data_IF_282670320492
#
_entry.id   IF_282670320492
#
_cell.length_a   1.000
_cell.length_b   1.000
_cell.length_c   1.000
_cell.angle_alpha   90.00
_cell.angle_beta   90.00
_cell.angle_gamma   90.00
#
_symmetry.space_group_name_H-M   'P 1'
#
loop_
_entity.id
_entity.type
_entity.pdbx_description
1 polymer ?
#
# COMPACT_ATOMS: atom_id res chain seq x y z
N UNK A 1 34.41 -38.17 2.89
CA UNK A 1 34.84 -36.77 2.07
C UNK A 1 33.44 -36.88 1.04
N UNK A 2 32.41 -36.07 1.13
CA UNK A 2 31.14 -36.23 -0.02
C UNK A 2 30.33 -35.39 0.73
N UNK A 3 30.16 -34.19 1.25
CA UNK A 3 29.58 -33.64 1.59
C UNK A 3 28.13 -33.08 0.65
N UNK A 4 26.56 -33.66 0.96
CA UNK A 4 25.76 -33.56 0.20
C UNK A 4 25.00 -32.52 1.13
N UNK A 5 25.53 -30.97 -0.03
CA UNK A 5 25.19 -29.98 0.45
C UNK A 5 23.46 -30.30 0.51
N UNK A 6 23.14 -29.78 1.20
CA UNK A 6 21.34 -29.46 1.45
C UNK A 6 21.16 -28.28 0.81
N UNK A 7 20.54 -28.42 -0.49
CA UNK A 7 19.60 -27.38 -1.88
C UNK A 7 18.88 -26.69 -0.18
N UNK A 8 18.76 -26.11 0.14
CA UNK A 8 17.79 -24.97 0.41
C UNK A 8 16.75 -24.43 -0.43
N UNK A 9 16.15 -25.04 -1.40
CA UNK A 9 15.01 -24.47 -2.09
C UNK A 9 14.32 -23.45 -1.33
N UNK A 10 14.51 -22.58 -1.27
CA UNK A 10 13.88 -20.96 -0.95
C UNK A 10 12.80 -21.29 -1.89
N UNK A 11 11.57 -21.85 -1.48
CA UNK A 11 10.10 -21.49 -2.29
C UNK A 11 9.89 -20.50 -1.36
N UNK A 12 9.94 -19.11 -2.26
CA UNK A 12 9.60 -17.75 -1.91
C UNK A 12 7.55 -18.07 -1.91
N UNK A 13 7.47 -18.07 -1.01
CA UNK A 13 5.69 -18.12 -0.86
C UNK A 13 5.69 -17.56 -2.05
N UNK A 14 4.27 -17.99 -2.54
CA UNK A 14 3.69 -17.58 -4.14
C UNK A 14 2.86 -16.06 -3.64
N UNK A 15 3.84 -14.98 -4.41
CA UNK A 15 3.00 -13.46 -4.07
C UNK A 15 1.44 -13.26 -3.70
N UNK A 16 0.87 -13.07 -3.17
CA UNK A 16 -0.48 -12.95 -3.37
C UNK A 16 -0.74 -12.41 -4.59
N UNK A 17 -2.38 -12.25 -5.66
CA UNK A 17 -1.78 -11.73 -7.04
C UNK A 17 -2.88 -10.52 -6.21
N UNK A 18 -2.97 -9.47 -6.94
CA UNK A 18 -3.85 -7.80 -6.82
C UNK A 18 -5.22 -8.43 -6.43
N UNK A 19 -6.39 -7.87 -5.88
CA UNK A 19 -7.75 -7.55 -5.74
C UNK A 19 -7.83 -7.54 -7.27
N UNK A 20 -7.35 -6.38 -7.78
CA UNK A 20 -7.69 -5.38 -8.85
C UNK A 20 -6.43 -5.89 -9.82
N UNK A 21 -7.20 -6.37 -11.14
CA UNK A 21 -6.55 -6.41 -12.42
C UNK A 21 -7.38 -5.82 -13.26
N UNK A 22 -7.38 -4.84 -13.38
CA UNK A 22 -8.09 -3.49 -13.98
C UNK A 22 -7.39 -3.17 -15.35
N UNK A 23 -7.23 -4.09 -16.42
CA UNK A 23 -6.77 -3.90 -17.69
C UNK A 23 -7.04 -2.56 -18.71
N UNK A 24 -8.21 -1.46 -18.67
CA UNK A 24 -8.10 -0.67 -19.10
C UNK A 24 -9.06 0.28 -18.11
N UNK A 25 -8.37 1.52 -18.56
CA UNK A 25 -8.09 2.69 -18.24
C UNK A 25 -9.44 3.46 -17.53
N UNK A 26 -10.69 2.98 -18.55
CA UNK A 26 -12.05 3.77 -18.04
C UNK A 26 -12.26 2.84 -16.46
N UNK A 27 -12.62 1.74 -16.36
CA UNK A 27 -12.74 0.71 -15.15
C UNK A 27 -11.76 1.32 -14.16
N UNK A 28 -10.47 1.32 -14.43
CA UNK A 28 -10.13 2.03 -12.98
C UNK A 28 -9.94 2.84 -12.63
N UNK A 29 -10.03 4.51 -13.30
CA UNK A 29 -10.57 5.30 -13.38
C UNK A 29 -11.88 5.27 -12.83
N UNK A 30 -13.09 4.76 -12.80
CA UNK A 30 -14.42 4.42 -12.56
C UNK A 30 -13.91 3.52 -10.96
N UNK A 31 -13.54 2.72 -10.59
CA UNK A 31 -12.92 2.75 -8.97
C UNK A 31 -12.48 3.07 -8.59
N UNK A 32 -11.34 3.78 -9.02
CA UNK A 32 -11.14 5.06 -8.40
C UNK A 32 -11.45 6.17 -7.54
N UNK A 33 -12.69 6.53 -8.82
CA UNK A 33 -14.04 7.44 -8.13
C UNK A 33 -14.37 7.24 -7.37
N UNK A 34 -14.78 5.98 -7.42
CA UNK A 34 -16.00 5.41 -6.38
C UNK A 34 -15.33 5.14 -5.13
N UNK A 35 -13.85 4.91 -5.15
CA UNK A 35 -13.38 4.03 -3.52
C UNK A 35 -12.70 5.90 -3.08
N UNK A 36 -12.56 6.92 -3.57
CA UNK A 36 -12.54 8.70 -3.47
C UNK A 36 -13.46 8.84 -2.84
N UNK A 37 -14.95 8.64 -3.42
CA UNK A 37 -16.30 9.11 -2.93
C UNK A 37 -16.16 8.79 -1.54
N UNK A 38 -16.15 7.24 -1.50
CA UNK A 38 -16.40 6.49 -0.34
C UNK A 38 -15.16 6.57 0.35
N UNK A 39 -14.43 6.78 1.01
CA UNK A 39 -13.31 6.96 1.54
C UNK A 39 -12.36 7.94 1.37
N UNK A 40 -13.09 9.17 1.39
CA UNK A 40 -12.46 10.61 0.58
C UNK A 40 -10.69 10.31 1.80
N UNK A 41 -11.27 10.94 3.23
CA UNK A 41 -9.83 11.06 3.68
C UNK A 41 -8.82 9.79 4.05
N UNK A 42 -9.32 8.37 4.11
CA UNK A 42 -8.35 7.24 3.78
C UNK A 42 -7.38 7.45 2.38
N UNK A 43 -8.82 7.86 1.15
CA UNK A 43 -7.61 7.66 -0.02
C UNK A 43 -6.85 8.77 -0.12
N UNK A 44 -7.21 9.96 0.28
CA UNK A 44 -6.27 11.51 -0.03
C UNK A 44 -4.72 10.73 1.05
N UNK A 45 -5.07 10.47 2.52
CA UNK A 45 -3.93 10.11 3.61
C UNK A 45 -3.02 9.29 2.65
N UNK A 46 -3.68 8.47 2.43
CA UNK A 46 -3.08 7.01 1.90
C UNK A 46 -2.27 7.11 0.44
N UNK A 47 -2.72 8.33 -0.66
CA UNK A 47 -2.43 8.99 -1.64
C UNK A 47 -1.35 9.56 -1.53
N UNK A 48 -1.49 10.60 -0.74
CA UNK A 48 -0.52 11.80 -0.49
C UNK A 48 0.81 11.03 0.32
N UNK A 49 0.55 9.97 1.28
CA UNK A 49 1.92 9.94 2.34
C UNK A 49 2.91 8.63 1.84
N UNK A 50 2.08 8.13 0.53
CA UNK A 50 2.60 7.19 0.13
C UNK A 50 3.42 7.54 -1.59
N UNK A 51 2.86 9.17 -2.10
CA UNK A 51 4.22 10.00 -2.94
C UNK A 51 4.90 10.32 -1.58
N UNK A 52 4.94 11.15 -1.02
CA UNK A 52 6.20 11.64 -0.03
C UNK A 52 6.60 10.98 0.27
N UNK A 53 6.66 9.35 0.60
CA UNK A 53 7.25 8.33 0.88
C UNK A 53 8.12 7.77 0.42
N UNK A 54 7.48 7.44 -1.06
CA UNK A 54 8.13 6.74 -2.03
C UNK A 54 8.76 5.22 -1.63
N UNK A 55 7.68 4.57 -1.28
CA UNK A 55 8.40 3.40 -0.67
C UNK A 55 9.09 2.70 -1.64
N UNK A 56 9.03 2.89 -3.39
CA UNK A 56 10.12 1.44 -3.75
C UNK A 56 10.96 2.53 -5.01
N UNK A 57 11.00 4.26 -4.69
CA UNK A 57 11.76 4.59 -5.43
C UNK A 57 11.28 5.23 -6.56
N UNK A 58 9.83 5.37 -7.04
CA UNK A 58 9.38 5.33 -8.43
C UNK A 58 9.07 6.62 -8.69
N UNK A 59 8.56 7.43 -7.89
CA UNK A 59 7.80 8.52 -7.65
C UNK A 59 8.88 9.96 -8.36
N UNK A 60 7.90 10.13 -9.86
CA UNK A 60 9.37 11.17 -10.95
C UNK A 60 9.07 12.13 -10.36
N UNK A 61 9.64 13.55 -10.37
CA UNK A 61 9.30 15.06 -10.51
C UNK A 61 8.00 14.98 -11.78
N UNK A 62 7.29 15.28 -11.04
CA UNK A 62 5.80 16.26 -12.51
C UNK A 62 5.10 15.12 -12.66
N UNK A 63 5.26 13.60 -11.93
CA UNK A 63 4.43 12.59 -12.41
C UNK A 63 4.29 11.81 -10.79
N UNK A 64 3.02 12.68 -9.70
CA UNK A 64 2.61 12.40 -8.86
C UNK A 64 1.38 11.02 -8.99
N UNK A 65 1.27 10.45 -8.01
CA UNK A 65 -0.09 8.94 -7.95
C UNK A 65 0.48 8.04 -8.82
N UNK A 66 1.71 7.76 -8.08
CA UNK A 66 2.40 6.72 -8.81
C UNK A 66 1.70 5.46 -7.35
N UNK A 67 1.43 5.37 -6.83
CA UNK A 67 1.43 4.56 -5.93
C UNK A 67 -0.73 4.32 -5.86
N UNK A 68 -1.01 4.99 -6.39
CA UNK A 68 -2.81 4.77 -6.61
C UNK A 68 -3.71 3.02 -7.01
N UNK A 69 -2.88 2.58 -7.62
CA UNK A 69 -3.22 0.93 -7.44
C UNK A 69 -3.01 0.45 -6.01
N UNK A 70 -1.68 0.85 -5.54
CA UNK A 70 -1.60 0.27 -4.29
C UNK A 70 -2.51 0.88 -2.60
N UNK A 71 -3.07 2.11 -3.31
CA UNK A 71 -4.04 2.66 -2.58
C UNK A 71 -5.49 1.68 -2.57
N UNK A 72 -5.68 1.52 -3.92
CA UNK A 72 -6.80 0.75 -3.91
C UNK A 72 -6.88 -0.62 -3.49
N UNK A 73 -5.42 -1.60 -3.81
CA UNK A 73 -5.65 -2.74 -2.41
C UNK A 73 -5.50 -2.39 -0.73
N UNK A 74 -4.79 -1.23 -0.38
CA UNK A 74 -4.62 -0.94 0.67
C UNK A 74 -6.17 -1.07 1.51
N UNK A 75 -7.33 0.07 0.87
CA UNK A 75 -8.76 0.15 1.17
C UNK A 75 -9.43 -1.11 1.11
N UNK A 76 -9.08 -2.24 0.12
CA UNK A 76 -9.65 -3.65 0.24
C UNK A 76 -9.40 -4.21 1.57
N UNK A 77 -7.46 -4.14 1.88
CA UNK A 77 -7.20 -4.82 3.38
C UNK A 77 -8.08 -4.12 4.36
N UNK A 78 -8.15 -2.65 4.28
CA UNK A 78 -8.96 -2.39 5.56
C UNK A 78 -9.99 -2.09 5.69
N UNK A 79 -10.80 -2.96 4.61
CA UNK A 79 -12.31 -2.96 4.59
C UNK A 79 -13.16 -3.49 6.26
N UNK A 80 -12.68 -4.57 6.72
CA UNK A 80 -13.30 -4.63 7.82
C UNK A 80 -13.01 -3.58 9.07
N UNK A 81 -12.15 -2.94 9.05
CA UNK A 81 -11.95 -1.24 9.51
C UNK A 81 -12.41 -0.63 9.42
N UNK A 82 -13.48 -0.30 8.31
CA UNK A 82 -13.64 0.67 6.79
C UNK A 82 -13.16 1.92 6.69
N UNK A 83 -11.71 1.39 6.62
CA UNK A 83 -10.82 2.34 5.95
C UNK A 83 -10.91 3.37 6.86
N UNK A 84 -11.05 3.03 8.17
CA UNK A 84 -10.64 4.16 9.31
C UNK A 84 -9.40 4.69 10.03
N UNK A 85 -8.67 4.92 9.31
CA UNK A 85 -7.12 4.96 9.84
C UNK A 85 -6.63 5.66 11.39
N UNK A 86 -7.65 6.41 11.77
CA UNK A 86 -7.48 6.80 13.17
C UNK A 86 -7.37 5.85 14.35
N UNK A 87 -8.19 4.34 13.91
CA UNK A 87 -8.07 3.42 14.56
C UNK A 87 -7.18 2.22 14.44
N UNK A 88 -6.35 2.52 13.57
CA UNK A 88 -5.86 0.98 12.83
C UNK A 88 -4.27 1.34 13.66
N UNK A 89 -3.49 0.48 14.28
CA UNK A 89 -2.75 0.67 14.85
C UNK A 89 -1.53 0.44 14.23
N UNK A 90 -0.57 0.95 14.62
CA UNK A 90 0.46 0.81 13.15
C UNK A 90 1.28 -0.13 12.99
N UNK A 91 1.63 -1.56 13.74
CA UNK A 91 1.91 -2.86 13.25
C UNK A 91 0.89 -3.31 12.13
N UNK A 92 0.07 -3.10 12.63
CA UNK A 92 -1.46 -3.60 11.34
C UNK A 92 -1.32 -2.57 9.93
N UNK A 93 -1.21 -1.16 10.37
CA UNK A 93 -1.12 -0.75 9.05
C UNK A 93 0.24 -0.89 8.42
N UNK A 94 1.52 -1.23 8.88
CA UNK A 94 2.69 -1.68 8.32
C UNK A 94 2.80 -2.89 7.39
N UNK A 95 1.80 -3.71 8.40
CA UNK A 95 2.01 -4.95 7.60
C UNK A 95 1.01 -5.00 6.59
N UNK A 96 -0.04 -4.03 6.39
CA UNK A 96 -0.95 -3.98 5.30
C UNK A 96 -0.50 -3.35 3.94
N UNK A 97 0.19 -2.25 4.37
CA UNK A 97 0.91 -1.47 3.50
C UNK A 97 1.83 -2.29 2.31
N UNK A 98 2.92 -2.95 3.46
CA UNK A 98 3.73 -3.95 2.82
C UNK A 98 2.78 -4.96 1.96
N UNK A 99 1.60 -5.48 2.33
CA UNK A 99 1.12 -6.46 1.79
C UNK A 99 0.03 -5.98 0.20
N UNK A 100 0.17 -4.69 0.28
CA UNK A 100 -0.55 -3.78 -0.71
C UNK A 100 0.46 -3.31 -1.86
N UNK A 101 1.97 -3.14 -1.03
CA UNK A 101 2.89 -3.43 -2.23
C UNK A 101 3.51 -4.47 -2.79
N UNK A 102 3.34 -5.59 -1.91
CA UNK A 102 4.35 -6.47 -2.07
C UNK A 102 2.97 -7.34 -3.88
N UNK A 103 1.80 -7.26 -3.35
CA UNK A 103 1.07 -7.38 -4.28
C UNK A 103 1.03 -6.82 -5.31
N UNK A 104 0.95 -5.60 -5.63
CA UNK A 104 0.98 -4.91 -6.89
C UNK A 104 2.37 -4.47 -7.87
N UNK A 105 3.35 -4.82 -6.72
CA UNK A 105 4.78 -4.68 -7.74
C UNK A 105 5.17 -5.63 -7.57
N UNK A 106 5.26 -6.73 -6.63
CA UNK A 106 5.60 -7.83 -6.46
C UNK A 106 7.29 -7.46 -5.81
N UNK A 107 7.95 -6.69 -5.56
CA UNK A 107 8.86 -5.92 -5.21
C UNK A 107 8.96 -5.49 -3.74
N UNK A 108 10.14 -5.84 -3.08
CA UNK A 108 10.36 -5.81 -1.68
C UNK A 108 10.38 -4.36 -1.58
N UNK A 109 9.76 -3.43 -0.51
CA UNK A 109 9.72 -1.98 -0.63
C UNK A 109 11.03 -1.72 0.36
N UNK A 110 11.66 -0.18 0.58
CA UNK A 110 12.72 -0.06 1.09
C UNK A 110 11.89 0.36 2.25
N UNK A 111 12.50 -0.09 3.53
CA UNK A 111 11.62 -0.87 5.17
C UNK A 111 11.51 0.60 5.42
N UNK A 112 13.14 1.45 5.42
CA UNK A 112 12.79 2.51 6.07
C UNK A 112 11.94 3.55 5.86
N UNK A 113 11.31 3.59 4.65
CA UNK A 113 10.58 4.36 3.85
C UNK A 113 8.97 4.20 3.63
N UNK A 114 8.87 2.64 3.94
CA UNK A 114 7.26 2.01 4.45
C UNK A 114 6.98 2.52 5.44
N UNK A 115 8.42 2.53 6.79
CA UNK A 115 8.25 3.09 8.47
C UNK A 115 8.12 4.20 7.89
N UNK A 116 8.27 5.43 7.32
CA UNK A 116 8.03 6.76 6.72
C UNK A 116 6.71 6.42 6.62
N UNK A 117 6.14 6.15 5.38
CA UNK A 117 4.66 5.99 4.80
C UNK A 117 3.72 5.67 6.18
N UNK A 118 3.89 4.80 6.86
CA UNK A 118 3.34 4.54 8.21
C UNK A 118 2.98 5.68 9.01
N UNK A 119 4.63 6.33 9.48
CA UNK A 119 4.49 7.32 10.40
C UNK A 119 3.74 8.75 9.77
N UNK A 120 3.92 8.89 8.45
CA UNK A 120 2.66 10.11 8.04
C UNK A 120 1.30 9.78 7.90
N UNK A 121 1.10 8.84 7.46
CA UNK A 121 -0.72 8.36 7.44
C UNK A 121 -0.92 8.74 8.93
N UNK A 122 -0.60 7.69 9.97
CA UNK A 122 -0.96 7.67 11.57
C UNK A 122 -1.28 9.04 11.90
N UNK A 123 -0.22 10.35 11.46
CA UNK A 123 0.08 11.84 11.83
C UNK A 123 -0.95 12.26 11.46
N UNK A 124 -0.98 11.98 9.95
CA UNK A 124 -2.53 12.44 9.18
C UNK A 124 -3.72 12.18 10.03
N UNK A 125 -4.02 10.66 10.03
CA UNK A 125 -5.43 10.54 10.57
C UNK A 125 -5.40 11.11 11.73
N UNK A 126 -4.37 11.60 12.93
CA UNK A 126 -4.86 12.07 13.95
C UNK A 126 -5.45 13.84 13.40
N UNK A 127 -4.56 14.60 12.47
CA UNK A 127 -5.13 15.78 12.95
C UNK A 127 -6.52 16.01 11.98
N UNK A 128 -6.71 15.15 11.01
CA UNK A 128 -8.50 15.03 10.52
C UNK A 128 -8.99 15.28 11.70
N UNK A 129 -9.14 14.52 12.46
CA UNK A 129 -10.09 14.49 13.92
C UNK A 129 -10.31 15.71 14.55
N UNK A 130 -8.98 16.65 14.80
CA UNK A 130 -9.05 17.51 15.58
C UNK A 130 -9.43 19.41 14.57
N UNK A 131 -10.44 18.94 14.10
CA UNK A 131 -11.29 20.03 12.90
C UNK A 131 -12.61 20.14 13.50
#
# INVERSE_FOLDING_TARGET
MGDVVTELSGEEEPREQPFWRIDNSHDSQAVTRVLRQRFPDAFEALDECLDEADPLDIVYPGNPHEYSDVVLEVLVLLAQENADLSHIGRQRLDGVLRQGLARRFGEDPIEARVELAVDLILLRATMTHQS
#
